data_IF_952260235514
#
_entry.id   IF_952260235514
#
_cell.length_a   1.000
_cell.length_b   1.000
_cell.length_c   1.000
_cell.angle_alpha   90.00
_cell.angle_beta   90.00
_cell.angle_gamma   90.00
#
_symmetry.space_group_name_H-M   'P 1'
#
loop_
_entity.id
_entity.type
_entity.pdbx_description
1 polymer ?
#
# COMPACT_ATOMS: atom_id res chain seq x y z
N UNK A 1 49.63 18.87 23.40
CA UNK A 1 48.07 18.72 23.43
C UNK A 1 48.06 17.14 22.72
N UNK A 2 46.90 16.46 24.13
CA UNK A 2 46.75 15.28 23.96
C UNK A 2 45.94 14.52 23.23
N UNK A 3 46.66 13.60 22.77
CA UNK A 3 46.06 12.80 21.46
C UNK A 3 44.56 12.51 21.01
N UNK A 4 43.83 12.59 22.42
CA UNK A 4 42.30 12.39 22.41
C UNK A 4 41.77 13.51 21.90
N UNK A 5 42.10 14.93 21.68
CA UNK A 5 41.52 15.76 21.48
C UNK A 5 41.45 15.91 20.02
N UNK A 6 42.30 15.23 19.65
CA UNK A 6 42.21 15.22 18.06
C UNK A 6 41.50 14.38 17.48
N UNK A 7 40.98 12.96 17.91
CA UNK A 7 40.78 11.88 18.20
C UNK A 7 38.89 12.34 17.90
N UNK A 8 38.62 13.36 19.34
CA UNK A 8 37.33 13.52 19.39
C UNK A 8 36.93 14.52 18.74
N UNK A 9 37.57 15.60 18.04
CA UNK A 9 37.41 16.82 17.17
C UNK A 9 37.04 16.00 15.76
N UNK A 10 38.08 15.16 15.36
CA UNK A 10 37.68 14.59 14.08
C UNK A 10 36.75 14.00 13.71
N UNK A 11 35.88 13.25 15.00
CA UNK A 11 34.89 12.13 15.41
C UNK A 11 33.40 13.62 15.09
N UNK A 12 33.80 14.11 15.98
CA UNK A 12 32.57 15.37 15.47
C UNK A 12 32.74 15.94 14.76
N UNK A 13 33.53 16.58 13.63
CA UNK A 13 33.52 17.07 12.18
C UNK A 13 32.53 15.54 11.22
N UNK A 14 32.82 14.76 11.66
CA UNK A 14 32.43 14.11 10.74
C UNK A 14 30.90 12.84 11.35
N UNK A 15 30.68 13.39 12.16
CA UNK A 15 29.40 13.51 12.72
C UNK A 15 28.64 15.01 12.29
N UNK A 16 28.88 15.86 12.31
CA UNK A 16 27.90 17.37 11.65
C UNK A 16 28.60 16.68 10.09
N UNK A 17 29.21 16.49 9.89
CA UNK A 17 28.96 16.18 7.87
C UNK A 17 27.93 14.97 7.66
N UNK A 18 27.87 13.89 8.29
CA UNK A 18 26.92 13.23 8.48
C UNK A 18 25.18 13.86 8.39
N UNK A 19 25.30 14.66 9.58
CA UNK A 19 24.08 15.74 9.59
C UNK A 19 23.74 16.33 8.41
N UNK A 20 24.86 16.70 7.66
CA UNK A 20 24.66 17.77 6.63
C UNK A 20 24.27 17.16 5.82
N UNK A 21 24.76 15.98 5.19
CA UNK A 21 24.43 15.21 3.93
C UNK A 21 23.25 14.55 4.30
N UNK A 22 22.10 14.15 5.26
CA UNK A 22 21.45 13.87 5.80
C UNK A 22 19.68 15.01 5.15
N UNK A 23 20.01 16.07 6.08
CA UNK A 23 19.42 17.32 5.49
C UNK A 23 19.48 17.76 4.09
N UNK A 24 20.90 17.72 3.53
CA UNK A 24 20.50 17.67 1.95
C UNK A 24 19.93 16.79 1.18
N UNK A 25 20.07 15.49 1.69
CA UNK A 25 19.12 14.53 1.04
C UNK A 25 17.32 14.72 1.71
N UNK A 26 17.17 15.11 2.23
CA UNK A 26 15.89 15.20 2.86
C UNK A 26 15.64 16.62 2.17
N UNK A 27 15.66 17.95 1.96
CA UNK A 27 15.94 19.02 1.55
C UNK A 27 15.19 18.65 -0.32
N UNK A 28 16.55 17.90 -0.83
CA UNK A 28 16.43 17.48 -2.44
C UNK A 28 15.17 16.83 -2.40
N UNK A 29 14.65 16.16 -1.68
CA UNK A 29 13.60 15.16 -1.78
C UNK A 29 12.28 15.64 -1.73
N UNK A 30 12.21 16.66 -0.40
CA UNK A 30 11.39 17.48 0.09
C UNK A 30 11.08 18.70 -1.38
N UNK A 31 11.75 18.85 -2.10
CA UNK A 31 11.64 20.02 -3.52
C UNK A 31 11.59 18.89 -4.44
N UNK A 32 11.60 17.93 -4.63
CA UNK A 32 11.43 16.99 -5.50
C UNK A 32 9.78 16.37 -5.24
N UNK A 33 9.61 16.34 -4.46
CA UNK A 33 7.81 15.88 -3.88
C UNK A 33 6.87 17.25 -4.17
N UNK A 34 7.33 18.45 -3.75
CA UNK A 34 7.00 19.70 -4.13
C UNK A 34 6.60 20.02 -5.88
N UNK A 35 7.45 19.45 -6.43
CA UNK A 35 7.49 20.03 -8.06
C UNK A 35 6.57 18.75 -8.81
N UNK A 36 6.56 17.99 -8.26
CA UNK A 36 5.69 16.56 -8.28
C UNK A 36 4.27 16.58 -8.17
N UNK A 37 4.12 16.94 -6.79
CA UNK A 37 2.54 17.39 -6.83
C UNK A 37 2.06 18.38 -7.45
N UNK A 38 2.90 19.48 -7.28
CA UNK A 38 2.01 20.74 -8.11
C UNK A 38 1.70 20.24 -9.54
N UNK A 39 2.12 19.20 -10.23
CA UNK A 39 2.47 18.68 -11.44
C UNK A 39 1.09 18.23 -11.64
N UNK A 40 1.15 17.34 -10.69
CA UNK A 40 -0.17 16.21 -10.48
C UNK A 40 -1.47 16.71 -10.41
N UNK A 41 -1.31 18.11 -9.74
CA UNK A 41 -2.34 18.69 -9.41
C UNK A 41 -2.93 20.01 -10.53
N UNK A 42 -1.95 20.73 -11.08
CA UNK A 42 -1.90 21.38 -12.22
C UNK A 42 -2.79 20.48 -13.32
N UNK A 43 -2.12 19.34 -14.28
CA UNK A 43 -3.09 18.28 -14.51
C UNK A 43 -4.00 18.04 -14.16
N UNK A 44 -4.37 17.71 -13.04
CA UNK A 44 -5.62 17.21 -12.51
C UNK A 44 -6.80 18.54 -12.93
N UNK A 45 -6.09 19.64 -12.36
CA UNK A 45 -7.05 21.05 -13.07
C UNK A 45 -7.14 20.87 -14.49
N UNK A 46 -6.27 21.09 -14.77
CA UNK A 46 -6.08 21.15 -16.00
C UNK A 46 -7.25 20.27 -17.08
N UNK A 47 -7.25 19.20 -16.45
CA UNK A 47 -7.79 17.69 -17.19
C UNK A 47 -9.62 17.63 -17.13
N UNK A 48 -9.85 18.54 -15.57
CA UNK A 48 -11.04 19.02 -15.29
C UNK A 48 -11.67 20.53 -15.95
N UNK A 49 -10.79 21.01 -16.23
CA UNK A 49 -11.47 22.29 -16.87
C UNK A 49 -11.55 22.09 -18.43
N UNK A 50 -10.51 21.19 -19.27
CA UNK A 50 -10.74 20.36 -20.35
C UNK A 50 -12.30 19.46 -20.37
N UNK A 51 -12.55 19.08 -19.32
CA UNK A 51 -13.43 17.84 -19.31
C UNK A 51 -14.75 18.89 -19.23
N UNK A 52 -14.34 20.17 -18.27
CA UNK A 52 -15.52 20.82 -18.38
C UNK A 52 -16.11 21.85 -19.28
N UNK A 53 -15.38 22.27 -20.17
CA UNK A 53 -15.39 23.12 -21.61
C UNK A 53 -16.07 22.22 -22.68
N UNK A 54 -15.74 20.68 -22.75
CA UNK A 54 -15.71 19.55 -23.67
C UNK A 54 -17.65 19.06 -23.77
N UNK A 55 -17.87 19.19 -21.96
CA UNK A 55 -18.90 17.80 -22.12
C UNK A 55 -20.14 18.18 -21.35
N UNK A 56 -20.13 20.11 -21.25
CA UNK A 56 -21.01 20.50 -19.91
C UNK A 56 -21.87 19.71 -19.09
N UNK A 57 -22.72 18.76 -19.67
CA UNK A 57 -23.92 17.94 -18.77
C UNK A 57 -23.30 16.65 -18.21
N UNK A 58 -22.00 16.07 -19.06
CA UNK A 58 -21.63 14.58 -18.31
C UNK A 58 -20.81 14.59 -17.75
N UNK A 59 -19.76 15.41 -16.90
CA UNK A 59 -18.68 15.66 -15.85
C UNK A 59 -18.77 14.83 -15.21
N UNK A 60 -20.61 14.83 -14.47
CA UNK A 60 -20.24 14.04 -12.92
C UNK A 60 -20.02 12.23 -13.87
N UNK A 61 -20.80 11.65 -14.61
CA UNK A 61 -20.25 10.59 -15.07
C UNK A 61 -19.06 10.01 -15.71
N UNK A 62 -18.72 10.98 -16.17
CA UNK A 62 -17.03 10.65 -16.88
C UNK A 62 -16.21 10.78 -15.59
N UNK A 63 -16.17 11.97 -14.86
CA UNK A 63 -15.36 12.00 -13.54
C UNK A 63 -15.51 10.60 -12.69
N UNK A 64 -16.79 9.91 -12.67
CA UNK A 64 -16.67 9.08 -11.58
C UNK A 64 -16.12 7.47 -12.75
N UNK A 65 -15.92 7.92 -13.89
CA UNK A 65 -15.78 6.47 -14.74
C UNK A 65 -14.23 6.56 -14.59
N UNK A 66 -13.56 8.04 -14.46
CA UNK A 66 -12.23 8.23 -14.40
C UNK A 66 -11.50 7.49 -13.26
N UNK A 67 -12.18 8.47 -12.17
CA UNK A 67 -12.02 8.35 -10.57
C UNK A 67 -11.78 6.95 -9.83
N UNK A 68 -13.03 5.99 -10.61
CA UNK A 68 -13.71 4.33 -10.62
C UNK A 68 -12.24 4.09 -11.28
N UNK A 69 -12.07 3.57 -12.54
CA UNK A 69 -11.00 3.21 -12.99
C UNK A 69 -9.26 3.40 -12.81
N UNK A 70 -9.00 4.79 -11.88
CA UNK A 70 -7.74 4.86 -11.43
C UNK A 70 -7.77 4.49 -10.24
N UNK A 71 -8.94 4.08 -9.46
CA UNK A 71 -9.25 3.41 -7.95
C UNK A 71 -9.36 1.85 -8.23
N UNK A 72 -9.64 1.21 -9.22
CA UNK A 72 -9.51 -0.28 -9.47
C UNK A 72 -8.28 -0.32 -9.74
N UNK A 73 -7.04 0.48 -10.80
CA UNK A 73 -6.06 0.20 -11.18
C UNK A 73 -5.01 0.01 -10.37
N UNK A 74 -5.35 1.09 -9.31
CA UNK A 74 -4.86 1.45 -7.55
C UNK A 74 -5.10 -0.12 -6.84
N UNK A 75 -5.95 -0.10 -6.62
CA UNK A 75 -6.28 -1.54 -5.97
C UNK A 75 -6.00 -2.54 -6.84
N UNK A 76 -5.43 -2.86 -8.03
CA UNK A 76 -5.09 -4.09 -8.75
C UNK A 76 -3.56 -4.05 -8.38
N UNK A 77 -2.86 -2.95 -8.95
CA UNK A 77 -1.21 -3.09 -8.50
C UNK A 77 -0.95 -3.23 -6.79
N UNK A 78 -1.85 -2.68 -5.93
CA UNK A 78 -1.69 -3.14 -4.55
C UNK A 78 -2.22 -4.32 -4.24
N UNK A 79 -2.91 -5.34 -4.56
CA UNK A 79 -3.34 -6.78 -4.69
C UNK A 79 -1.81 -7.69 -5.36
N UNK A 80 -1.33 -7.08 -6.72
CA UNK A 80 -0.35 -7.16 -7.21
C UNK A 80 1.37 -7.90 -6.83
N UNK A 81 1.01 -6.72 -6.01
CA UNK A 81 2.39 -6.06 -4.66
C UNK A 81 2.06 -7.42 -3.57
N UNK A 82 1.06 -7.71 -3.17
CA UNK A 82 0.81 -8.42 -2.19
C UNK A 82 0.75 -10.25 -2.65
N UNK A 83 0.20 -9.96 -3.42
CA UNK A 83 0.36 -11.43 -4.34
C UNK A 83 1.59 -11.72 -4.62
N UNK A 84 2.38 -10.67 -4.98
CA UNK A 84 4.37 -11.00 -5.08
C UNK A 84 4.92 -11.30 -3.66
N UNK A 85 4.37 -10.84 -2.82
CA UNK A 85 4.83 -11.03 -1.34
C UNK A 85 4.57 -12.28 -0.76
N UNK A 86 3.91 -12.82 -0.49
CA UNK A 86 2.98 -14.17 -0.68
C UNK A 86 3.52 -15.43 -1.73
N UNK A 87 4.15 -14.72 -2.67
CA UNK A 87 5.16 -16.26 -3.57
C UNK A 87 6.47 -15.72 -3.01
N UNK A 88 7.11 -15.08 -2.79
CA UNK A 88 8.13 -14.52 -1.93
C UNK A 88 8.62 -15.76 -1.21
N UNK A 89 7.17 -15.26 -0.04
CA UNK A 89 7.28 -16.24 1.03
C UNK A 89 7.04 -17.83 0.59
N UNK A 90 6.06 -18.35 0.19
CA UNK A 90 5.68 -19.70 -0.55
C UNK A 90 7.34 -20.06 -0.58
N UNK A 91 7.90 -19.56 -1.93
CA UNK A 91 9.17 -19.56 -2.44
C UNK A 91 10.15 -19.99 -1.38
N UNK A 92 10.52 -18.86 -0.53
CA UNK A 92 11.17 -19.30 0.54
C UNK A 92 11.10 -20.42 1.69
N UNK A 93 10.03 -20.57 2.08
CA UNK A 93 9.82 -21.20 3.04
C UNK A 93 9.92 -22.85 2.31
N UNK A 94 9.53 -23.16 0.84
CA UNK A 94 9.70 -24.36 0.01
C UNK A 94 10.91 -24.44 0.18
N UNK A 95 11.89 -23.81 -0.05
CA UNK A 95 13.39 -24.12 0.09
C UNK A 95 14.17 -24.47 1.24
N UNK A 96 13.69 -23.86 2.20
CA UNK A 96 13.95 -24.33 3.86
C UNK A 96 13.42 -25.43 3.81
N UNK A 97 12.26 -26.29 3.18
CA UNK A 97 11.51 -27.71 3.63
C UNK A 97 10.81 -27.63 4.69
N UNK A 98 10.40 -26.57 4.64
CA UNK A 98 9.03 -26.16 5.60
C UNK A 98 7.37 -26.91 4.98
N UNK A 99 7.16 -27.58 6.19
CA UNK A 99 5.79 -27.92 5.55
C UNK A 99 4.49 -26.99 5.32
N UNK A 100 3.61 -27.79 4.49
CA UNK A 100 2.65 -26.95 3.81
C UNK A 100 1.79 -26.30 5.10
N UNK A 101 1.54 -26.88 6.32
CA UNK A 101 1.03 -26.03 7.09
C UNK A 101 1.92 -24.76 8.01
N UNK A 102 3.06 -25.01 8.25
CA UNK A 102 4.04 -23.81 8.08
C UNK A 102 3.94 -22.64 7.15
N UNK A 103 3.74 -23.64 5.77
CA UNK A 103 3.80 -22.10 4.96
C UNK A 103 2.55 -21.25 4.76
N UNK A 104 1.26 -21.97 5.45
CA UNK A 104 0.19 -21.52 5.56
C UNK A 104 0.34 -20.84 6.40
N UNK A 105 0.75 -20.87 7.86
CA UNK A 105 0.81 -19.93 9.18
C UNK A 105 1.66 -18.80 8.35
N UNK A 106 2.62 -18.29 7.88
CA UNK A 106 3.21 -17.39 7.22
C UNK A 106 2.71 -16.74 6.34
N UNK A 107 2.01 -17.58 5.02
CA UNK A 107 1.04 -16.66 4.38
C UNK A 107 -0.16 -15.54 5.14
N UNK A 108 -0.77 -16.65 6.45
CA UNK A 108 -1.56 -16.12 7.13
C UNK A 108 -1.51 -14.56 8.30
N UNK A 109 -0.30 -14.96 8.60
CA UNK A 109 0.50 -14.15 9.43
C UNK A 109 1.38 -12.77 8.74
N UNK A 110 1.60 -12.82 7.15
CA UNK A 110 1.72 -11.97 6.57
C UNK A 110 0.44 -11.34 5.73
N UNK A 111 -0.68 -11.55 5.87
CA UNK A 111 -1.75 -11.17 5.41
C UNK A 111 -2.23 -10.16 6.56
N UNK A 112 -2.57 -10.53 7.79
CA UNK A 112 -2.75 -10.30 9.27
C UNK A 112 -2.25 -8.94 9.17
N UNK A 113 -0.73 -8.91 8.71
CA UNK A 113 -0.28 -7.71 9.21
C UNK A 113 0.00 -6.28 8.21
N UNK A 114 0.18 -6.44 6.78
CA UNK A 114 -0.03 -5.78 5.69
C UNK A 114 -1.54 -4.87 5.68
N UNK A 115 -1.01 -3.91 5.28
CA UNK A 115 -2.02 -2.32 5.17
C UNK A 115 -1.68 -1.76 4.15
N UNK A 116 -2.66 -1.46 3.89
CA UNK A 116 -2.61 -0.10 2.21
C UNK A 116 -3.43 1.21 2.51
N UNK A 117 -2.79 1.91 1.55
CA UNK A 117 -3.15 2.90 1.72
C UNK A 117 -2.61 4.07 2.54
N UNK A 118 -2.80 5.71 2.32
CA UNK A 118 -2.00 6.39 3.19
C UNK A 118 -1.98 6.28 4.47
N UNK A 119 -3.24 5.64 5.26
CA UNK A 119 -3.96 5.86 6.72
C UNK A 119 -3.20 4.45 6.89
N UNK A 120 -2.56 3.67 6.43
CA UNK A 120 -3.02 2.42 6.94
C UNK A 120 -3.79 1.45 7.49
N UNK A 121 -5.31 2.15 7.13
CA UNK A 121 -6.54 1.36 7.59
C UNK A 121 -7.04 0.10 6.39
N UNK A 122 -6.03 -0.04 5.39
CA UNK A 122 -7.18 -0.63 4.24
C UNK A 122 -6.13 -1.98 4.89
N UNK A 123 -6.96 -3.36 4.35
CA UNK A 123 -6.78 -4.76 4.84
C UNK A 123 -6.93 -5.80 3.82
N UNK A 124 -6.42 -6.97 3.46
CA UNK A 124 -6.77 -8.10 2.99
C UNK A 124 -7.34 -9.30 3.95
N UNK A 125 -8.24 -9.72 3.13
CA UNK A 125 -8.80 -11.02 3.53
C UNK A 125 -8.61 -11.99 2.77
N UNK A 126 -8.57 -13.18 3.01
CA UNK A 126 -8.54 -14.76 2.16
C UNK A 126 -9.62 -15.34 2.52
N UNK A 127 -10.76 -15.89 1.59
CA UNK A 127 -11.31 -16.89 1.61
C UNK A 127 -11.15 -18.12 0.48
N UNK A 128 -11.36 -19.39 0.80
CA UNK A 128 -11.00 -20.44 -0.10
C UNK A 128 -12.38 -20.77 -1.27
N UNK A 129 -12.51 -21.17 -2.45
CA UNK A 129 -13.08 -21.45 -2.89
C UNK A 129 -14.71 -21.84 -2.55
N UNK A 130 -14.73 -22.35 -1.73
CA UNK A 130 -16.40 -22.37 -1.72
C UNK A 130 -16.54 -21.53 -0.36
N UNK A 131 -15.68 -20.32 -0.10
CA UNK A 131 -16.14 -19.11 0.66
C UNK A 131 -16.01 -18.92 2.16
N UNK A 132 -14.93 -19.83 2.66
CA UNK A 132 -14.52 -20.31 3.66
C UNK A 132 -13.46 -19.16 4.15
N UNK A 133 -13.74 -18.59 5.40
CA UNK A 133 -13.01 -17.36 5.44
C UNK A 133 -11.45 -18.20 5.96
N UNK A 134 -10.21 -17.82 5.54
CA UNK A 134 -9.00 -18.79 5.91
C UNK A 134 -8.32 -17.62 7.02
N UNK A 135 -8.23 -16.18 6.58
CA UNK A 135 -8.29 -15.16 7.65
C UNK A 135 -8.82 -13.98 7.33
N UNK A 136 -9.08 -12.72 8.42
CA UNK A 136 -10.04 -11.91 8.26
C UNK A 136 -9.15 -11.26 9.74
N UNK A 137 -8.14 -9.99 9.03
CA UNK A 137 -7.46 -9.48 10.23
C UNK A 137 -8.50 -8.74 11.06
N UNK A 138 -9.25 -7.78 10.31
CA UNK A 138 -10.20 -6.83 11.17
C UNK A 138 -11.21 -7.64 12.18
N UNK A 139 -11.46 -8.87 11.85
CA UNK A 139 -13.16 -9.74 12.18
C UNK A 139 -11.91 -11.30 12.33
N UNK A 140 -10.80 -11.41 13.32
CA UNK A 140 -10.86 -12.85 13.34
C UNK A 140 -11.90 -13.52 13.95
N UNK A 141 -13.03 -13.47 14.56
CA UNK A 141 -14.61 -14.33 14.80
C UNK A 141 -14.95 -14.93 13.59
N UNK A 142 -14.25 -14.37 12.01
CA UNK A 142 -15.04 -14.64 10.79
C UNK A 142 -14.28 -16.27 9.94
N UNK A 143 -12.80 -16.37 11.22
CA UNK A 143 -12.08 -17.57 10.09
C UNK A 143 -12.34 -18.80 10.47
N UNK A 144 -12.72 -19.53 9.89
CA UNK A 144 -12.94 -20.67 9.44
C UNK A 144 -14.43 -21.04 9.35
N UNK A 145 -15.20 -19.30 9.52
CA UNK A 145 -16.89 -19.87 8.90
C UNK A 145 -17.08 -19.77 7.60
N UNK A 146 -18.06 -20.73 7.01
CA UNK A 146 -18.91 -20.41 5.79
C UNK A 146 -19.35 -19.22 5.56
N UNK A 147 -18.95 -18.91 4.64
CA UNK A 147 -19.88 -17.93 3.95
C UNK A 147 -20.62 -18.31 2.48
N UNK A 148 -20.93 -19.30 2.12
CA UNK A 148 -21.65 -20.07 1.15
C UNK A 148 -23.58 -20.51 0.85
N UNK A 149 -23.28 -19.27 1.69
CA UNK A 149 -25.12 -19.11 1.58
C UNK A 149 -25.02 -17.82 0.41
N UNK A 150 -26.37 -18.02 -0.35
CA UNK A 150 -27.24 -16.38 -0.93
C UNK A 150 -28.55 -16.71 -0.53
N UNK A 151 -29.20 -15.50 -0.61
CA UNK A 151 -30.91 -15.34 0.25
C UNK A 151 -31.05 -15.00 1.72
N UNK A 152 -31.34 -13.94 1.73
CA UNK A 152 -32.90 -12.83 0.73
C UNK A 152 -32.19 -11.64 0.53
N UNK A 153 -32.84 -11.43 -0.71
CA UNK A 153 -33.43 -10.14 -1.16
C UNK A 153 -34.38 -9.52 -0.29
N UNK A 154 -33.83 -8.88 0.51
CA UNK A 154 -35.36 -8.05 1.16
C UNK A 154 -35.88 -7.29 -0.10
N UNK A 155 -36.99 -8.09 -0.13
CA UNK A 155 -38.28 -7.42 -0.90
C UNK A 155 -38.31 -5.88 -0.85
N UNK A 156 -38.73 -5.35 -2.29
CA UNK A 156 -39.21 -4.14 -2.31
C UNK A 156 -40.50 -4.20 -1.02
N UNK A 157 -40.38 -2.73 -0.10
CA UNK A 157 -41.78 -2.72 0.14
C UNK A 157 -41.11 -0.91 0.50
#
# INVERSE_FOLDING_TARGET
MKIGYKVMSLTTFLLVMIVGIVLAVVIYNMRSIGTFTQEKVNLFGDSIVKMVNENGNDIENKFEEIFYKEKETFLKSEVDSIVSGIRAIVAQAKEEGRSQTEIEELVKIFINHVRYGENKDGYFWVNDLKAVIVVHPVKPSLNGKDLSFPMSILSLS
#
